data_IF_774970790695
#
_entry.id   IF_774970790695
#
_cell.length_a   1.000
_cell.length_b   1.000
_cell.length_c   1.000
_cell.angle_alpha   90.00
_cell.angle_beta   90.00
_cell.angle_gamma   90.00
#
_symmetry.space_group_name_H-M   'P 1'
#
loop_
_entity.id
_entity.type
_entity.pdbx_description
1 polymer ?
#
# COMPACT_ATOMS: atom_id res chain seq x y z
N UNK A 1 -19.36 19.78 -22.78
CA UNK A 1 -18.17 19.67 -21.94
C UNK A 1 -18.86 19.53 -20.76
N UNK A 2 -18.79 18.33 -19.81
CA UNK A 2 -19.21 18.33 -18.69
C UNK A 2 -19.07 18.90 -17.15
N UNK A 3 -20.00 19.33 -16.80
CA UNK A 3 -19.52 20.28 -15.51
C UNK A 3 -18.98 19.43 -14.11
N UNK A 4 -19.28 18.11 -14.02
CA UNK A 4 -18.86 17.44 -12.96
C UNK A 4 -17.62 17.11 -13.08
N UNK A 5 -17.10 16.99 -14.28
CA UNK A 5 -15.61 16.86 -14.32
C UNK A 5 -14.66 17.40 -13.49
N UNK A 6 -14.93 19.07 -13.44
CA UNK A 6 -14.19 20.64 -12.40
C UNK A 6 -14.63 19.92 -11.30
N UNK A 7 -15.63 20.15 -10.87
CA UNK A 7 -15.73 20.14 -9.45
C UNK A 7 -15.22 18.51 -9.26
N UNK A 8 -15.19 17.40 -9.42
CA UNK A 8 -14.91 16.29 -9.23
C UNK A 8 -13.06 16.67 -9.21
N UNK A 9 -12.57 16.90 -10.01
CA UNK A 9 -10.78 17.35 -9.92
C UNK A 9 -10.39 18.27 -8.52
N UNK A 10 -11.73 19.39 -8.35
CA UNK A 10 -11.16 20.40 -7.42
C UNK A 10 -11.59 19.14 -5.85
N UNK A 11 -12.33 18.47 -5.66
CA UNK A 11 -12.58 17.94 -4.64
C UNK A 11 -11.27 16.57 -4.66
N UNK A 12 -11.21 16.22 -5.44
CA UNK A 12 -9.82 15.09 -5.32
C UNK A 12 -8.53 16.12 -5.01
N UNK A 13 -7.94 17.58 -5.39
CA UNK A 13 -6.98 17.81 -5.64
C UNK A 13 -7.12 18.31 -3.80
N UNK A 14 -8.02 18.71 -3.59
CA UNK A 14 -7.89 18.91 -1.83
C UNK A 14 -7.56 18.13 -0.81
N UNK A 15 -8.04 16.72 -1.21
CA UNK A 15 -7.97 15.64 -0.35
C UNK A 15 -6.38 14.81 -0.37
N UNK A 16 -5.93 15.41 -1.65
CA UNK A 16 -4.54 14.72 -1.68
C UNK A 16 -3.79 16.11 -1.19
N UNK A 17 -4.27 17.05 -1.32
CA UNK A 17 -3.53 18.43 -0.60
C UNK A 17 -3.09 17.96 0.63
N UNK A 18 -4.26 17.89 1.51
CA UNK A 18 -4.42 18.05 2.84
C UNK A 18 -3.92 16.40 3.49
N UNK A 19 -3.46 15.64 2.49
CA UNK A 19 -3.00 14.28 2.91
C UNK A 19 -4.42 13.17 3.60
N UNK A 20 -5.12 12.96 3.38
CA UNK A 20 -5.94 12.37 3.53
C UNK A 20 -6.30 10.95 2.36
N UNK A 21 -6.69 10.18 2.81
CA UNK A 21 -6.98 9.15 2.32
C UNK A 21 -8.88 9.35 1.42
N UNK A 22 -8.96 9.33 0.26
CA UNK A 22 -9.82 9.52 -0.17
C UNK A 22 -10.22 8.18 -1.77
N UNK A 23 -11.73 7.40 -1.63
CA UNK A 23 -12.26 7.31 -2.98
C UNK A 23 -12.32 7.98 -3.83
N UNK A 24 -12.04 7.67 -4.96
CA UNK A 24 -12.11 8.41 -6.29
C UNK A 24 -13.32 7.63 -7.20
N UNK A 25 -14.59 8.10 -7.96
CA UNK A 25 -14.83 7.36 -8.65
C UNK A 25 -15.39 8.10 -9.86
N UNK A 26 -15.69 6.84 -10.72
CA UNK A 26 -15.98 7.86 -12.22
C UNK A 26 -14.78 8.29 -12.76
N UNK A 27 -13.47 7.46 -12.29
CA UNK A 27 -12.15 8.52 -13.12
C UNK A 27 -11.98 7.25 -14.52
N UNK A 28 -11.72 8.25 -15.27
CA UNK A 28 -10.84 7.42 -16.76
C UNK A 28 -9.80 6.78 -16.62
N UNK A 29 -10.18 5.69 -16.41
CA UNK A 29 -8.83 3.95 -16.23
C UNK A 29 -8.13 3.91 -17.76
N UNK A 30 -9.00 4.51 -19.05
CA UNK A 30 -9.06 3.55 -20.38
C UNK A 30 -9.85 2.23 -21.01
N UNK A 31 -9.31 1.27 -21.57
CA UNK A 31 -10.18 0.59 -21.82
C UNK A 31 -9.69 -0.88 -21.01
N UNK A 32 -8.95 -0.94 -19.80
CA UNK A 32 -8.77 -1.95 -19.35
C UNK A 32 -10.10 -2.31 -18.23
N UNK A 33 -10.68 -1.23 -17.88
CA UNK A 33 -12.08 -1.72 -17.19
C UNK A 33 -12.92 -2.82 -18.47
N UNK A 34 -13.27 -2.54 -19.58
CA UNK A 34 -14.00 -3.66 -20.17
C UNK A 34 -13.32 -4.61 -20.41
N UNK A 35 -11.67 -4.54 -20.74
CA UNK A 35 -11.08 -5.90 -21.50
C UNK A 35 -9.98 -6.76 -20.49
N UNK A 36 -10.22 -6.09 -19.17
CA UNK A 36 -8.77 -6.99 -18.81
C UNK A 36 -9.53 -8.00 -17.94
N UNK A 37 -10.45 -8.77 -18.75
CA UNK A 37 -10.88 -10.23 -18.11
C UNK A 37 -9.78 -11.08 -18.32
N UNK A 38 -9.93 -12.27 -17.10
CA UNK A 38 -8.98 -13.20 -17.35
C UNK A 38 -8.70 -13.82 -18.22
N UNK A 39 -9.27 -14.02 -19.79
CA UNK A 39 -9.33 -14.45 -21.12
C UNK A 39 -8.61 -13.61 -21.30
N UNK A 40 -9.07 -12.34 -22.03
CA UNK A 40 -7.70 -11.15 -22.66
C UNK A 40 -6.45 -11.20 -21.56
N UNK A 41 -6.19 -10.85 -20.24
CA UNK A 41 -4.79 -10.62 -19.63
C UNK A 41 -4.21 -12.24 -19.92
N UNK A 42 -4.90 -13.54 -20.11
CA UNK A 42 -3.90 -14.47 -20.38
C UNK A 42 -3.91 -14.37 -22.02
N UNK A 43 -4.45 -14.48 -23.11
CA UNK A 43 -3.56 -13.98 -24.23
C UNK A 43 -3.05 -12.97 -24.46
N UNK A 44 -3.20 -11.51 -23.65
CA UNK A 44 -2.28 -10.37 -24.30
C UNK A 44 -1.41 -10.84 -23.37
N UNK A 45 -0.85 -11.45 -22.09
CA UNK A 45 0.54 -11.90 -21.31
C UNK A 45 1.11 -12.82 -21.72
N UNK A 46 0.30 -13.82 -22.49
CA UNK A 46 1.03 -15.04 -22.91
C UNK A 46 1.79 -15.73 -22.04
N UNK A 47 3.17 -16.15 -23.01
CA UNK A 47 3.86 -16.75 -22.11
C UNK A 47 5.34 -15.48 -21.22
N UNK A 48 4.88 -14.65 -21.37
CA UNK A 48 5.82 -13.63 -20.24
C UNK A 48 6.13 -14.24 -18.52
N UNK A 49 6.91 -14.67 -18.44
CA UNK A 49 7.57 -15.17 -17.15
C UNK A 49 7.30 -14.18 -16.21
N UNK A 50 6.75 -14.46 -15.07
CA UNK A 50 6.54 -13.61 -14.06
C UNK A 50 7.06 -14.25 -13.01
N UNK A 51 7.08 -13.75 -12.05
CA UNK A 51 7.54 -14.40 -10.49
C UNK A 51 6.44 -13.98 -9.46
N UNK A 52 5.98 -15.30 -8.95
CA UNK A 52 4.58 -14.92 -7.77
C UNK A 52 4.75 -15.32 -6.78
N UNK A 53 3.70 -15.26 -5.71
CA UNK A 53 3.82 -15.62 -4.69
C UNK A 53 2.88 -16.94 -4.47
N UNK A 54 3.13 -18.21 -3.62
CA UNK A 54 2.20 -19.17 -3.59
C UNK A 54 2.05 -18.95 -2.10
N UNK A 55 1.11 -19.61 -1.84
CA UNK A 55 0.91 -19.85 -0.26
C UNK A 55 -0.20 -20.76 -0.44
N UNK A 56 -0.31 -21.31 0.92
CA UNK A 56 -1.24 -22.75 1.28
C UNK A 56 -2.10 -21.59 2.03
N UNK A 57 -2.38 -20.84 2.72
CA UNK A 57 -3.14 -19.97 2.97
C UNK A 57 -3.31 -18.36 2.24
N UNK A 58 -4.41 -17.77 2.19
CA UNK A 58 -4.84 -17.07 1.79
C UNK A 58 -4.44 -15.53 2.68
N UNK A 59 -4.17 -15.35 3.94
CA UNK A 59 -3.60 -14.31 4.39
C UNK A 59 -1.78 -14.56 4.34
N UNK A 60 -1.04 -13.55 3.31
CA UNK A 60 0.57 -13.78 3.65
C UNK A 60 1.12 -13.17 4.59
N UNK A 61 1.81 -13.85 4.86
CA UNK A 61 3.06 -13.44 6.23
C UNK A 61 4.40 -13.15 5.80
N UNK A 62 4.88 -11.40 5.38
CA UNK A 62 5.86 -10.64 5.13
C UNK A 62 6.88 -11.10 5.97
N UNK A 63 6.26 -10.92 7.42
CA UNK A 63 7.55 -11.22 8.40
C UNK A 63 8.15 -12.16 8.81
N UNK A 64 7.09 -13.49 8.76
CA UNK A 64 7.64 -14.62 8.86
C UNK A 64 7.47 -15.69 7.28
N UNK A 65 7.55 -14.97 6.38
CA UNK A 65 7.06 -16.08 5.19
C UNK A 65 6.88 -17.10 5.05
N UNK A 66 5.19 -17.20 4.79
CA UNK A 66 4.62 -18.19 4.94
C UNK A 66 4.24 -18.75 3.22
N UNK A 67 4.93 -18.44 2.48
CA UNK A 67 4.71 -18.26 1.24
C UNK A 67 5.87 -18.64 0.51
N UNK A 68 5.71 -19.26 -1.16
CA UNK A 68 7.10 -19.27 -1.79
C UNK A 68 7.16 -18.50 -3.05
N UNK A 69 8.03 -18.34 -3.48
CA UNK A 69 8.17 -17.70 -5.11
C UNK A 69 8.07 -19.02 -6.14
N UNK A 70 7.00 -18.76 -7.03
CA UNK A 70 7.33 -19.31 -8.58
C UNK A 70 7.66 -18.52 -9.53
N UNK A 71 8.30 -19.28 -10.70
CA UNK A 71 7.79 -18.08 -12.10
C UNK A 71 7.32 -19.20 -12.66
N UNK A 72 6.52 -18.30 -13.24
CA UNK A 72 5.16 -18.68 -14.59
C UNK A 72 5.36 -18.06 -15.74
N UNK A 73 4.97 -19.10 -16.66
CA UNK A 73 4.16 -17.93 -17.84
C UNK A 73 2.43 -17.25 -16.93
N UNK A 74 2.96 -16.06 -17.92
CA UNK A 74 1.77 -14.56 -17.43
C UNK A 74 0.11 -15.63 -17.10
N UNK A 75 0.13 -16.23 -18.72
CA UNK A 75 -0.94 -16.81 -18.74
C UNK A 75 -1.83 -18.22 -18.17
N UNK A 76 -0.38 -19.05 -17.41
CA UNK A 76 -0.88 -19.87 -16.69
C UNK A 76 -0.63 -19.09 -15.18
N UNK A 77 -0.07 -18.24 -14.61
CA UNK A 77 -0.71 -17.56 -13.35
C UNK A 77 -2.10 -16.95 -12.81
N UNK A 78 -2.07 -16.52 -14.22
CA UNK A 78 -3.83 -15.82 -14.80
C UNK A 78 -4.40 -16.76 -14.38
N UNK A 79 -4.93 -17.95 -14.84
CA UNK A 79 -5.80 -19.29 -14.85
C UNK A 79 -5.58 -19.68 -13.37
N UNK A 80 -4.34 -19.85 -12.96
CA UNK A 80 -3.92 -20.27 -11.54
C UNK A 80 -4.90 -19.47 -10.47
N UNK A 81 -4.30 -17.75 -10.19
CA UNK A 81 -4.48 -16.96 -9.40
C UNK A 81 -6.65 -16.72 -9.82
N UNK A 82 -7.52 -16.97 -10.66
CA UNK A 82 -8.73 -17.05 -10.98
C UNK A 82 -9.42 -18.56 -10.70
N UNK A 83 -8.76 -19.18 -10.35
CA UNK A 83 -9.48 -20.69 -10.08
C UNK A 83 -9.43 -20.63 -8.12
N UNK A 84 -10.50 -21.18 -7.56
CA UNK A 84 -10.05 -21.87 -6.48
C UNK A 84 -9.58 -22.97 -6.02
N UNK A 85 -9.59 -23.89 -7.09
CA UNK A 85 -8.96 -25.08 -6.77
C UNK A 85 -8.20 -25.80 -7.61
N UNK A 86 -6.75 -25.97 -7.76
CA UNK A 86 -6.14 -26.91 -8.46
C UNK A 86 -5.85 -28.03 -8.78
N UNK A 87 -6.35 -28.71 -9.81
CA UNK A 87 -6.07 -29.80 -10.30
C UNK A 87 -4.61 -30.57 -10.33
N UNK A 88 -3.50 -28.99 -10.59
CA UNK A 88 -2.20 -29.08 -10.60
C UNK A 88 -1.71 -27.96 -9.40
N UNK A 89 -1.01 -28.38 -8.56
CA UNK A 89 -0.73 -27.64 -7.79
C UNK A 89 0.81 -27.56 -7.30
N UNK A 90 1.13 -26.78 -6.63
CA UNK A 90 2.83 -27.06 -6.02
C UNK A 90 2.93 -27.19 -4.41
N UNK A 91 2.01 -26.38 -3.65
CA UNK A 91 1.80 -26.44 -2.32
C UNK A 91 0.53 -27.80 -2.10
N UNK A 92 -0.58 -27.12 -2.10
CA UNK A 92 -1.69 -27.76 -2.08
C UNK A 92 -3.09 -27.16 -2.91
N UNK A 93 -4.43 -27.94 -2.73
CA UNK A 93 -5.36 -27.83 -3.99
C UNK A 93 -5.98 -26.21 -4.15
N UNK A 94 -5.93 -25.78 -3.15
CA UNK A 94 -6.41 -24.71 -2.50
C UNK A 94 -5.12 -23.07 -2.30
N UNK A 95 -4.36 -23.69 -3.16
CA UNK A 95 -3.01 -22.30 -3.04
C UNK A 95 -3.47 -20.81 -3.44
N UNK A 96 -3.27 -20.22 -2.54
CA UNK A 96 -3.07 -18.60 -2.89
C UNK A 96 -2.28 -18.41 -3.68
N UNK A 97 -2.35 -17.13 -5.20
CA UNK A 97 -1.37 -16.53 -6.16
C UNK A 97 -1.58 -15.22 -5.52
N UNK A 98 -0.20 -14.61 -5.94
CA UNK A 98 -0.12 -13.20 -5.98
C UNK A 98 0.81 -12.70 -6.67
N UNK A 99 0.31 -11.91 -7.54
CA UNK A 99 1.72 -10.80 -8.47
C UNK A 99 1.78 -9.66 -8.13
N UNK A 100 3.13 -8.96 -7.46
CA UNK A 100 3.41 -7.49 -7.58
C UNK A 100 4.82 -7.45 -8.75
N UNK A 101 4.30 -6.84 -9.39
CA UNK A 101 5.36 -7.02 -10.70
C UNK A 101 6.26 -6.09 -9.80
N UNK A 102 8.08 -6.11 -10.87
CA UNK A 102 9.18 -5.82 -10.41
C UNK A 102 9.60 -5.14 -11.77
N UNK A 103 10.53 -3.81 -11.29
CA UNK A 103 11.67 -3.44 -12.77
C UNK A 103 12.17 -4.66 -13.14
N UNK A 104 12.94 -4.77 -14.15
CA UNK A 104 13.39 -5.36 -15.18
C UNK A 104 14.73 -5.70 -14.38
N UNK A 105 15.65 -4.88 -14.01
CA UNK A 105 16.65 -5.35 -12.94
C UNK A 105 15.83 -4.83 -11.11
N UNK A 106 15.51 -5.90 -11.01
CA UNK A 106 14.55 -6.04 -9.48
C UNK A 106 15.53 -5.36 -8.39
N UNK A 107 17.01 -4.93 -8.56
CA UNK A 107 17.50 -4.40 -7.25
C UNK A 107 17.68 -3.09 -7.53
N UNK A 108 17.52 -2.60 -8.74
CA UNK A 108 17.69 -1.47 -9.38
C UNK A 108 16.58 -0.33 -9.45
N UNK A 109 16.17 -1.04 -10.09
CA UNK A 109 14.62 -0.11 -10.72
C UNK A 109 13.78 -0.77 -10.58
N UNK A 110 12.22 0.67 -10.48
CA UNK A 110 11.14 0.61 -10.07
C UNK A 110 10.13 -0.21 -11.29
N UNK A 111 9.45 -0.61 -10.30
CA UNK A 111 8.39 -1.21 -11.64
C UNK A 111 7.68 -0.23 -12.49
N UNK A 112 7.51 -0.38 -13.27
CA UNK A 112 6.93 0.29 -14.84
C UNK A 112 6.18 -0.72 -15.53
N UNK A 113 4.88 -0.64 -15.38
CA UNK A 113 3.96 -1.50 -16.01
C UNK A 113 4.08 -1.00 -17.62
N UNK A 114 4.30 -0.07 -18.25
CA UNK A 114 5.05 0.60 -19.78
C UNK A 114 5.58 -0.64 -20.04
N UNK A 115 6.30 -0.88 -19.16
CA UNK A 115 7.60 -1.69 -19.11
C UNK A 115 7.56 -2.96 -19.15
N UNK A 116 7.23 -3.74 -18.02
CA UNK A 116 6.94 -4.79 -17.98
C UNK A 116 5.88 -5.36 -18.73
N UNK A 117 4.63 -4.74 -19.24
CA UNK A 117 3.41 -5.76 -19.55
C UNK A 117 3.05 -4.54 -20.63
N UNK A 118 4.07 -3.93 -21.93
CA UNK A 118 3.43 -2.77 -22.45
C UNK A 118 2.31 -2.81 -23.32
N UNK A 119 1.97 -4.36 -23.78
CA UNK A 119 0.83 -4.52 -24.18
C UNK A 119 -0.77 -4.24 -23.75
N UNK A 120 -0.73 -4.68 -22.47
CA UNK A 120 -1.33 -4.57 -21.30
C UNK A 120 -1.58 -2.68 -21.21
N UNK A 121 -0.13 -2.37 -20.95
CA UNK A 121 0.12 -0.74 -20.40
C UNK A 121 -1.10 0.29 -21.64
N UNK A 122 -1.25 -0.12 -22.80
CA UNK A 122 -1.91 0.77 -23.86
C UNK A 122 -3.36 0.59 -23.36
N UNK A 123 -4.00 -0.49 -22.79
CA UNK A 123 -5.12 -0.25 -22.05
C UNK A 123 -5.27 0.68 -20.99
N UNK A 124 -4.43 0.84 -20.38
CA UNK A 124 -4.15 1.77 -18.71
C UNK A 124 -3.70 2.80 -18.87
N UNK A 125 -4.92 3.72 -18.50
CA UNK A 125 -4.65 5.03 -18.46
C UNK A 125 -3.96 5.77 -16.39
N UNK A 126 -3.18 5.94 -16.77
CA UNK A 126 -2.32 6.54 -15.72
C UNK A 126 -2.71 7.82 -15.39
N UNK A 127 -3.30 7.93 -14.36
CA UNK A 127 -4.12 9.43 -13.54
C UNK A 127 -3.14 10.32 -13.21
N UNK A 128 -3.60 11.75 -14.06
CA UNK A 128 -2.90 12.80 -13.67
C UNK A 128 -2.89 13.91 -12.43
N UNK A 129 -3.21 13.17 -11.56
CA UNK A 129 -2.64 13.72 -10.26
C UNK A 129 -1.81 14.64 -9.37
N UNK A 130 -0.96 14.64 -10.12
CA UNK A 130 -0.04 14.41 -9.30
C UNK A 130 1.50 15.14 -10.67
N UNK A 131 2.66 15.68 -10.29
CA UNK A 131 3.55 16.22 -11.00
C UNK A 131 4.20 14.87 -11.56
N UNK A 132 4.48 14.94 -12.90
CA UNK A 132 4.97 14.10 -13.74
C UNK A 132 6.32 13.62 -13.14
N UNK A 133 7.11 14.46 -12.80
CA UNK A 133 8.47 14.79 -12.89
C UNK A 133 8.93 13.84 -10.92
N UNK A 134 7.59 13.52 -10.42
CA UNK A 134 7.53 12.65 -8.80
C UNK A 134 6.95 11.50 -8.98
N UNK A 135 6.98 11.19 -9.93
CA UNK A 135 6.46 10.07 -10.51
C UNK A 135 7.91 8.81 -10.36
N UNK A 136 7.19 8.04 -9.72
CA UNK A 136 7.98 6.46 -9.14
C UNK A 136 8.08 5.56 -9.69
N UNK A 137 6.88 4.73 -9.44
CA UNK A 137 6.87 3.65 -9.90
C UNK A 137 4.67 3.29 -10.06
N UNK A 138 5.30 2.19 -11.20
CA UNK A 138 3.53 1.83 -11.58
C UNK A 138 3.79 0.10 -11.21
N UNK A 139 2.95 -0.33 -10.58
CA UNK A 139 3.34 -1.41 -9.94
C UNK A 139 2.00 -2.14 -9.99
N UNK A 140 1.97 -3.53 -11.11
CA UNK A 140 1.04 -4.42 -11.68
C UNK A 140 0.14 -5.14 -10.75
N UNK A 141 -0.38 -5.36 -9.81
CA UNK A 141 -0.60 -6.45 -9.07
C UNK A 141 -2.19 -7.22 -9.63
N UNK A 142 -2.12 -8.77 -9.54
CA UNK A 142 -3.13 -9.79 -9.55
C UNK A 142 -3.15 -10.87 -7.76
N UNK A 143 -4.45 -11.28 -7.50
CA UNK A 143 -4.65 -11.60 -6.50
C UNK A 143 -5.46 -13.08 -6.64
N UNK A 144 -5.43 -14.10 -6.11
CA UNK A 144 -6.45 -14.64 -5.54
C UNK A 144 -7.56 -14.16 -4.74
N UNK A 145 -8.55 -14.96 -4.91
CA UNK A 145 -10.09 -14.45 -4.24
C UNK A 145 -9.75 -14.88 -2.79
N UNK A 146 -10.17 -14.37 -1.38
CA UNK A 146 -10.00 -14.68 -0.30
C UNK A 146 -8.34 -13.75 0.24
N UNK A 147 -7.33 -13.44 -0.93
CA UNK A 147 -6.19 -13.29 -0.21
C UNK A 147 -5.93 -11.84 0.57
N UNK A 148 -5.04 -11.42 1.35
CA UNK A 148 -5.02 -10.71 2.07
C UNK A 148 -3.38 -9.95 2.19
N UNK A 149 -3.22 -9.43 1.93
CA UNK A 149 -1.77 -8.41 2.51
C UNK A 149 -1.70 -7.79 3.65
N UNK A 150 -0.53 -8.43 4.14
CA UNK A 150 -0.84 -7.41 5.71
C UNK A 150 -1.11 -5.96 5.98
N UNK A 151 -0.74 -5.62 7.03
CA UNK A 151 -1.16 -3.79 7.59
C UNK A 151 0.39 -3.12 7.42
N UNK A 152 0.88 -2.63 6.53
CA UNK A 152 2.30 -1.39 6.53
C UNK A 152 2.04 0.12 6.14
N UNK A 153 3.00 0.46 6.02
CA UNK A 153 3.19 2.17 5.52
C UNK A 153 3.56 1.96 4.00
N UNK A 154 3.80 2.89 3.36
CA UNK A 154 4.64 3.28 2.31
C UNK A 154 4.88 4.98 2.66
N UNK A 155 6.09 4.83 1.87
CA UNK A 155 6.85 6.29 2.18
C UNK A 155 6.53 7.37 0.97
N UNK A 156 6.23 6.75 -0.14
CA UNK A 156 5.27 7.71 -0.96
C UNK A 156 3.99 7.92 -0.83
N UNK A 157 3.20 8.81 -1.77
CA UNK A 157 1.85 8.67 -2.18
C UNK A 157 1.94 7.53 -3.18
N UNK A 158 0.64 7.03 -2.89
CA UNK A 158 -0.17 5.88 -3.44
C UNK A 158 -1.29 6.11 -4.23
N UNK A 159 -1.46 5.77 -5.08
CA UNK A 159 -2.64 5.63 -6.09
C UNK A 159 -3.50 4.27 -6.28
N UNK A 160 -4.40 3.43 -5.59
CA UNK A 160 -4.70 2.15 -6.26
C UNK A 160 -5.71 2.39 -7.07
N UNK A 161 -5.70 1.94 -8.53
CA UNK A 161 -6.50 1.85 -9.14
C UNK A 161 -7.34 0.12 -9.06
N UNK A 162 -8.27 0.34 -9.02
CA UNK A 162 -8.94 -1.08 -8.74
C UNK A 162 -9.73 -1.29 -10.53
N UNK A 163 -9.28 -2.24 -11.18
CA UNK A 163 -9.68 -2.84 -12.41
C UNK A 163 -10.57 -3.60 -12.78
N UNK A 164 -10.45 -5.14 -11.99
CA UNK A 164 -11.45 -6.36 -12.23
C UNK A 164 -11.51 -6.41 -10.48
N UNK A 165 -12.10 -7.17 -10.73
CA UNK A 165 -12.99 -7.77 -8.83
C UNK A 165 -13.11 -6.94 -7.56
N UNK A 166 -13.61 -7.04 -6.93
CA UNK A 166 -13.87 -6.38 -5.17
C UNK A 166 -12.45 -6.45 -4.53
N UNK A 167 -12.05 -5.24 -3.55
CA UNK A 167 -11.24 -5.68 -3.07
C UNK A 167 -11.33 -4.42 -1.44
N UNK A 168 -11.80 -4.96 -0.22
CA UNK A 168 -11.45 -4.15 0.96
C UNK A 168 -10.21 -3.91 1.35
N UNK A 169 -10.07 -2.50 1.82
CA UNK A 169 -8.94 -1.44 1.97
C UNK A 169 -9.10 -1.35 3.34
N UNK A 170 -8.86 -1.36 4.31
CA UNK A 170 -8.58 -1.24 5.62
C UNK A 170 -6.94 0.25 5.68
N UNK A 171 -7.22 1.58 6.62
CA UNK A 171 -6.45 2.38 6.87
C UNK A 171 -6.69 2.62 8.19
N UNK A 172 -5.20 2.82 8.49
CA UNK A 172 -5.31 3.70 9.68
C UNK A 172 -4.40 5.00 9.97
N UNK A 173 -4.83 6.03 10.52
CA UNK A 173 -3.54 7.07 10.46
C UNK A 173 -2.17 7.30 10.62
N UNK A 174 -1.26 7.71 10.34
CA UNK A 174 -0.22 7.76 11.02
C UNK A 174 0.45 7.98 12.62
N UNK A 175 -0.53 8.48 12.63
CA UNK A 175 -0.87 8.71 14.71
C UNK A 175 -1.27 7.60 15.33
N UNK A 176 -1.90 6.36 14.50
CA UNK A 176 -1.96 5.35 15.15
C UNK A 176 -0.80 4.09 15.49
N UNK A 177 0.35 4.88 14.84
CA UNK A 177 1.68 3.76 15.03
C UNK A 177 1.91 2.76 16.02
N UNK A 178 1.66 3.83 17.24
CA UNK A 178 1.76 3.28 18.66
C UNK A 178 0.99 1.68 19.11
N UNK A 179 -0.34 1.87 17.89
CA UNK A 179 -1.33 0.72 18.10
C UNK A 179 -1.00 -0.63 17.73
N UNK A 180 -0.21 -0.10 16.49
CA UNK A 180 -0.45 -0.90 15.41
C UNK A 180 0.74 -2.53 15.66
N UNK A 181 1.82 -2.61 16.48
CA UNK A 181 2.71 -3.03 16.69
C UNK A 181 3.31 -3.10 15.56
N UNK A 182 4.58 -2.39 15.54
CA UNK A 182 5.06 -2.18 14.04
C UNK A 182 6.27 -3.08 14.43
N UNK A 183 6.75 -3.89 13.45
CA UNK A 183 8.01 -4.72 12.98
C UNK A 183 8.60 -3.84 11.54
N UNK A 184 9.50 -3.02 11.31
CA UNK A 184 9.60 -2.42 10.36
C UNK A 184 8.64 -1.66 10.21
N UNK A 185 8.44 -1.43 8.75
CA UNK A 185 7.00 -0.99 7.85
C UNK A 185 5.93 -1.80 7.99
N UNK A 186 5.75 -2.75 8.67
CA UNK A 186 4.95 -4.20 8.74
C UNK A 186 4.47 -4.41 10.54
N UNK A 187 2.75 -4.37 10.33
CA UNK A 187 2.45 -4.57 11.59
C UNK A 187 2.69 -6.37 11.77
N UNK A 188 2.69 -6.63 13.35
CA UNK A 188 2.84 -7.71 13.75
C UNK A 188 1.19 -8.36 13.72
N UNK A 189 0.07 -7.68 13.93
CA UNK A 189 -0.71 -7.89 14.15
C UNK A 189 -1.48 -8.39 12.60
N UNK A 190 -1.73 -9.88 11.97
CA UNK A 190 -2.28 -10.03 10.81
C UNK A 190 -3.07 -10.35 10.89
N UNK A 191 -3.98 -10.83 11.57
CA UNK A 191 -5.47 -10.71 11.68
C UNK A 191 -5.89 -9.77 12.43
N UNK A 192 -6.25 -8.38 11.66
CA UNK A 192 -7.06 -7.37 12.09
C UNK A 192 -8.52 -7.19 12.71
N UNK A 193 -8.95 -8.24 11.64
CA UNK A 193 -10.69 -8.59 12.35
C UNK A 193 -11.12 -9.23 13.50
N UNK A 194 -9.98 -10.25 13.97
CA UNK A 194 -10.12 -11.01 14.91
C UNK A 194 -8.54 -11.03 15.50
N UNK A 195 -8.31 -10.11 16.20
CA UNK A 195 -6.70 -9.89 16.47
C UNK A 195 -6.65 -10.58 18.02
N UNK A 196 -5.52 -11.01 18.10
CA UNK A 196 -5.35 -11.92 19.57
C UNK A 196 -5.14 -10.70 20.84
N UNK A 197 -5.97 -10.40 21.73
CA UNK A 197 -5.90 -9.23 22.08
C UNK A 197 -5.06 -9.62 23.48
N UNK A 198 -4.53 -10.44 23.88
CA UNK A 198 -3.47 -11.18 24.74
C UNK A 198 -2.23 -9.96 24.84
N UNK A 199 -1.83 -10.84 23.23
CA UNK A 199 -0.57 -10.76 22.77
C UNK A 199 -0.37 -9.31 22.16
N UNK A 200 -1.80 -8.59 21.62
CA UNK A 200 -1.69 -7.12 21.25
C UNK A 200 -2.78 -6.29 22.01
N UNK A 201 -3.21 -5.60 23.00
CA UNK A 201 -3.96 -5.54 23.88
C UNK A 201 -4.46 -3.90 23.65
N UNK A 202 -3.36 -3.13 23.24
CA UNK A 202 -3.72 -1.66 22.63
C UNK A 202 -4.00 -1.66 21.22
N UNK A 203 -3.79 -2.70 20.53
CA UNK A 203 -4.91 -2.58 19.22
C UNK A 203 -5.99 -2.26 18.66
N UNK A 204 -6.80 -2.31 20.28
CA UNK A 204 -8.18 -1.98 19.88
C UNK A 204 -8.37 -0.52 19.78
N UNK A 205 -7.12 0.28 20.72
CA UNK A 205 -7.26 1.85 20.13
C UNK A 205 -6.74 2.24 18.86
N UNK A 206 -6.60 1.54 18.32
CA UNK A 206 -6.27 1.93 16.61
C UNK A 206 -7.59 1.95 16.00
N UNK A 207 -8.11 3.70 15.31
CA UNK A 207 -9.42 4.07 14.81
C UNK A 207 -8.78 3.43 13.28
N UNK A 208 -9.73 2.27 13.06
CA UNK A 208 -10.14 1.68 11.81
C UNK A 208 -10.85 2.84 10.92
N UNK A 209 -10.15 2.86 9.40
CA UNK A 209 -11.15 3.55 8.24
C UNK A 209 -11.04 1.95 7.47
N UNK A 210 -12.38 2.00 6.93
CA UNK A 210 -12.36 0.61 5.74
C UNK A 210 -13.29 1.43 4.67
N UNK A 211 -13.17 1.01 3.19
CA UNK A 211 -13.84 0.98 2.21
C UNK A 211 -13.73 -0.35 1.38
N UNK A 212 -14.61 -0.21 0.30
CA UNK A 212 -14.56 -1.16 -0.76
C UNK A 212 -14.65 -0.80 -2.15
N UNK A 213 -13.87 -1.05 -2.67
CA UNK A 213 -13.03 -0.30 -4.15
C UNK A 213 -13.91 -1.52 -4.91
N UNK A 214 -14.80 -0.95 -6.12
CA UNK A 214 -15.09 -1.62 -6.92
C UNK A 214 -13.98 -1.33 -8.42
N UNK A 215 -14.60 -2.23 -9.63
CA UNK A 215 -13.83 -1.65 -10.54
C UNK A 215 -13.58 -0.61 -10.97
N UNK A 216 -13.19 0.35 -11.27
CA UNK A 216 -13.06 1.66 -11.89
C UNK A 216 -12.81 2.85 -10.64
N UNK A 217 -12.71 2.16 -9.59
CA UNK A 217 -12.52 2.95 -8.29
C UNK A 217 -11.05 3.14 -8.17
N UNK A 218 -10.80 4.59 -7.50
CA UNK A 218 -9.34 4.71 -6.99
C UNK A 218 -9.02 5.34 -5.66
N UNK A 219 -8.50 4.68 -5.17
CA UNK A 219 -8.22 5.02 -3.66
C UNK A 219 -6.89 5.58 -3.88
N UNK A 220 -6.83 7.05 -3.32
CA UNK A 220 -5.62 7.53 -2.63
C UNK A 220 -5.20 7.42 -1.48
N UNK A 221 -3.80 6.72 -1.24
CA UNK A 221 -3.82 6.24 0.16
C UNK A 221 -1.96 7.23 0.44
N UNK A 222 -2.14 8.44 1.40
CA UNK A 222 -1.17 9.22 1.55
C UNK A 222 -0.03 8.22 2.13
N UNK A 223 1.13 8.86 1.66
CA UNK A 223 2.46 8.86 2.74
C UNK A 223 2.45 8.33 3.76
N UNK A 224 2.51 7.05 4.61
CA UNK A 224 2.68 7.12 5.99
C UNK A 224 1.60 6.44 6.46
N UNK A 225 0.41 6.57 5.64
CA UNK A 225 -0.82 5.92 6.13
C UNK A 225 -0.68 4.02 6.15
N UNK A 226 -1.31 3.54 7.09
CA UNK A 226 -1.41 2.68 6.97
C UNK A 226 -2.09 1.90 6.74
N UNK A 227 -2.25 0.54 5.59
CA UNK A 227 -3.52 0.14 4.76
C UNK A 227 -3.54 -1.67 4.67
N UNK A 228 -4.05 -2.07 4.78
CA UNK A 228 -4.35 -3.86 4.74
C UNK A 228 -5.23 -3.71 3.64
N UNK A 229 -5.12 -5.13 2.68
CA UNK A 229 -6.23 -5.33 1.45
C UNK A 229 -6.21 -6.48 2.21
N UNK A 230 -7.93 -6.79 1.78
CA UNK A 230 -8.34 -8.15 0.99
C UNK A 230 -8.90 -8.12 -0.23
N UNK A 231 -8.65 -9.05 -1.19
CA UNK A 231 -9.31 -8.99 -2.03
C UNK A 231 -10.62 -10.20 -2.01
N UNK A 232 -11.53 -9.57 -2.17
CA UNK A 232 -13.04 -10.10 -1.88
C UNK A 232 -13.44 -11.42 -3.22
N UNK A 233 -12.56 -11.07 -4.31
CA UNK A 233 -13.03 -11.43 -6.01
C UNK A 233 -11.15 -11.95 -6.44
N UNK A 234 -11.43 -12.75 -7.52
CA UNK A 234 -9.96 -12.40 -8.27
C UNK A 234 -9.87 -10.90 -8.43
N UNK A 235 -8.98 -10.51 -8.27
CA UNK A 235 -8.90 -9.11 -8.36
C UNK A 235 -6.87 -8.80 -9.01
N UNK A 236 -8.03 -7.79 -9.74
CA UNK A 236 -6.41 -7.11 -10.54
C UNK A 236 -6.07 -5.58 -10.47
N UNK A 237 -5.41 -4.93 -9.96
CA UNK A 237 -5.05 -3.16 -9.57
C UNK A 237 -4.11 -2.62 -10.26
N UNK A 238 -3.24 -2.02 -10.10
CA UNK A 238 -2.42 -1.03 -10.55
C UNK A 238 -2.32 0.08 -9.66
N UNK A 239 -1.29 -0.04 -9.04
CA UNK A 239 -0.52 0.74 -7.73
C UNK A 239 0.37 2.12 -9.06
N UNK A 240 0.31 3.57 -8.38
CA UNK A 240 0.84 4.82 -9.11
C UNK A 240 1.14 5.37 -7.97
N UNK A 241 3.05 5.03 -7.98
CA UNK A 241 3.34 6.17 -6.46
C UNK A 241 4.23 6.68 -7.21
N UNK A 242 4.21 8.28 -6.12
CA UNK A 242 5.21 9.47 -6.71
C UNK A 242 5.15 9.71 -5.40
N UNK A 243 6.85 10.38 -5.57
CA UNK A 243 7.62 11.58 -4.46
C UNK A 243 6.68 12.27 -3.69
N UNK A 244 6.05 12.29 -2.52
CA UNK A 244 5.95 13.19 -1.55
C UNK A 244 6.93 14.42 -1.57
N UNK A 245 7.67 14.18 -0.74
CA UNK A 245 9.31 14.83 -0.74
C UNK A 245 10.14 15.02 -1.62
N UNK A 246 11.18 15.56 -1.12
CA UNK A 246 12.02 15.88 -2.46
C UNK A 246 12.86 14.50 -2.84
N UNK A 247 13.45 14.39 -3.72
CA UNK A 247 14.02 13.32 -4.61
C UNK A 247 15.46 12.64 -3.54
N UNK A 248 16.26 13.45 -3.39
CA UNK A 248 17.16 13.56 -2.01
C UNK A 248 16.50 12.75 -0.63
N UNK A 249 15.50 12.96 -0.49
CA UNK A 249 15.08 12.71 0.60
C UNK A 249 15.08 11.07 0.82
N UNK A 250 14.79 10.43 -0.30
CA UNK A 250 14.66 9.11 -0.45
C UNK A 250 15.83 8.44 -0.40
N UNK A 251 16.53 6.80 0.22
CA UNK A 251 17.06 6.30 -0.53
C UNK A 251 17.38 6.00 -2.04
N UNK A 252 18.29 6.12 -2.76
CA UNK A 252 18.54 6.15 -4.40
C UNK A 252 18.52 4.27 -4.39
N UNK A 253 18.83 3.89 -4.00
CA UNK A 253 19.20 2.37 -4.16
C UNK A 253 17.69 1.47 -3.39
N UNK A 254 16.50 2.12 -3.62
CA UNK A 254 15.30 1.58 -2.71
C UNK A 254 14.22 1.67 -4.39
N UNK A 255 14.38 0.21 -5.16
CA UNK A 255 13.79 0.07 -6.22
C UNK A 255 12.16 -0.22 -5.59
N UNK A 256 11.40 -0.67 -4.53
CA UNK A 256 10.82 -0.69 -4.16
C UNK A 256 9.97 0.55 -3.51
N UNK A 257 10.99 1.52 -3.28
CA UNK A 257 9.77 2.63 -2.56
C UNK A 257 9.48 2.50 -1.19
N UNK A 258 9.90 1.61 -0.51
CA UNK A 258 9.96 1.31 0.74
C UNK A 258 10.20 1.29 2.19
N UNK A 259 11.77 2.09 1.65
CA UNK A 259 12.39 2.20 2.65
C UNK A 259 12.16 3.87 3.62
N UNK A 260 12.73 3.74 4.31
CA UNK A 260 12.48 5.14 5.17
C UNK A 260 13.07 6.74 4.87
N UNK A 261 12.61 7.34 4.79
CA UNK A 261 13.61 8.51 4.26
C UNK A 261 14.74 8.83 5.03
N UNK A 262 16.13 8.81 4.10
CA UNK A 262 17.45 8.96 4.79
C UNK A 262 17.71 9.23 6.12
N UNK A 263 16.89 10.47 5.97
CA UNK A 263 17.03 11.54 7.70
C UNK A 263 16.06 10.59 8.91
N UNK A 264 14.89 9.87 8.60
CA UNK A 264 14.04 8.91 9.14
C UNK A 264 15.36 7.99 9.42
N UNK A 265 15.95 7.46 8.83
CA UNK A 265 16.72 6.13 9.29
C UNK A 265 17.76 6.53 9.84
N UNK A 266 18.29 7.94 9.39
CA UNK A 266 19.89 7.90 10.66
C UNK A 266 18.58 8.50 11.64
N UNK A 267 17.72 9.29 12.39
CA UNK A 267 17.46 9.47 13.35
C UNK A 267 17.24 7.88 13.98
N UNK A 268 16.19 6.86 13.37
CA UNK A 268 16.12 5.67 14.13
C UNK A 268 17.55 4.55 14.93
N UNK A 269 18.81 5.27 13.70
CA UNK A 269 19.74 3.85 13.83
C UNK A 269 20.66 4.70 15.07
N UNK A 270 20.15 6.36 15.21
CA UNK A 270 20.71 7.19 16.29
C UNK A 270 20.22 6.92 17.58
N UNK A 271 18.64 6.60 18.29
CA UNK A 271 17.78 6.02 18.67
C UNK A 271 18.41 4.79 19.19
N UNK A 272 18.24 3.76 18.57
CA UNK A 272 18.80 2.56 19.01
C UNK A 272 20.38 2.44 19.61
N UNK A 273 21.21 3.32 18.81
CA UNK A 273 22.67 3.66 19.77
C UNK A 273 22.57 4.07 21.02
N UNK A 274 21.17 4.90 21.32
CA UNK A 274 21.01 5.74 22.32
C UNK A 274 20.23 4.92 23.74
N UNK A 275 19.57 3.68 22.99
CA UNK A 275 18.89 2.91 24.03
C UNK A 275 20.00 1.82 24.36
N UNK A 276 20.80 1.26 23.36
CA UNK A 276 22.05 0.37 23.54
C UNK A 276 22.95 0.83 25.03
N UNK A 277 23.22 2.48 24.41
CA UNK A 277 23.81 2.86 25.81
C UNK A 277 23.09 2.87 27.22
N UNK A 278 21.95 2.89 27.07
CA UNK A 278 21.13 2.93 28.55
C UNK A 278 21.10 1.34 29.18
N UNK A 279 21.33 0.35 28.27
CA UNK A 279 21.44 -1.04 28.64
C UNK A 279 22.57 -0.83 29.54
N UNK A 280 23.40 -0.24 29.60
CA UNK A 280 24.77 -0.62 30.71
C UNK A 280 24.30 -0.08 32.07
N UNK A 281 23.49 0.33 32.06
CA UNK A 281 22.52 1.10 33.27
C UNK A 281 21.64 -0.06 34.35
N UNK A 282 21.68 -0.17 35.36
CA UNK A 282 20.88 -0.69 36.10
C UNK A 282 19.33 -0.53 36.06
N UNK A 283 18.50 -1.57 36.08
CA UNK A 283 17.12 -1.20 35.03
C UNK A 283 16.01 -0.46 35.90
N UNK A 284 16.44 0.38 37.48
CA UNK A 284 15.82 1.50 37.65
C UNK A 284 16.33 2.55 36.76
N UNK A 285 17.27 2.56 36.59
CA UNK A 285 17.93 3.85 35.94
C UNK A 285 17.94 3.85 34.53
N UNK A 286 17.83 2.50 33.95
CA UNK A 286 16.90 2.42 32.48
C UNK A 286 16.15 2.86 32.51
N UNK A 287 14.75 2.29 33.30
CA UNK A 287 13.50 3.06 33.26
C UNK A 287 13.40 4.29 33.49
N UNK A 288 14.01 4.66 34.15
CA UNK A 288 14.01 6.85 34.28
C UNK A 288 14.22 7.26 33.25
N UNK A 289 15.48 7.28 32.44
CA UNK A 289 15.83 7.62 31.64
C UNK A 289 15.28 7.50 30.22
N UNK A 290 14.83 5.76 30.00
CA UNK A 290 13.87 5.81 29.14
C UNK A 290 12.82 6.49 28.73
N UNK A 291 11.98 6.64 30.01
CA UNK A 291 10.86 7.88 30.29
C UNK A 291 11.17 9.14 29.66
N UNK A 292 12.05 9.37 29.89
CA UNK A 292 12.84 10.97 29.92
C UNK A 292 12.96 10.99 28.38
N UNK A 293 13.51 10.63 27.78
CA UNK A 293 13.67 10.20 26.10
C UNK A 293 12.59 10.09 25.64
N UNK A 294 11.49 9.19 25.75
CA UNK A 294 10.02 9.06 25.20
C UNK A 294 9.37 10.53 25.43
N UNK A 295 9.69 11.61 26.41
CA UNK A 295 9.12 12.85 27.10
C UNK A 295 9.77 13.79 25.94
N UNK A 296 10.80 13.39 25.84
CA UNK A 296 11.76 14.64 24.89
C UNK A 296 10.87 14.20 23.05
N UNK A 297 11.05 12.78 23.10
CA UNK A 297 10.86 12.69 21.35
C UNK A 297 9.25 13.41 21.24
N UNK A 298 8.50 13.02 22.22
CA UNK A 298 6.80 13.25 22.14
C UNK A 298 6.78 15.17 22.28
N UNK A 299 7.97 15.79 22.72
CA UNK A 299 7.69 17.21 23.35
C UNK A 299 7.97 18.00 21.39
N UNK A 300 8.95 17.08 20.74
CA UNK A 300 9.65 17.89 20.35
C UNK A 300 8.97 17.42 18.53
N UNK A 301 8.68 16.08 18.88
CA UNK A 301 8.05 15.50 17.25
C UNK A 301 6.43 15.90 16.96
N UNK A 302 5.81 15.18 18.27
CA UNK A 302 4.46 14.87 18.02
C UNK A 302 3.50 16.03 17.72
N UNK A 303 2.90 16.69 16.70
CA UNK A 303 2.54 17.74 15.88
C UNK A 303 0.76 17.18 17.74
N UNK A 304 0.75 18.39 18.14
CA UNK A 304 -0.87 18.53 19.32
C UNK A 304 -1.51 18.78 17.76
N UNK A 305 -2.30 17.84 17.78
CA UNK A 305 -3.64 17.61 16.93
C UNK A 305 -4.67 18.87 17.16
N UNK A 306 -4.45 19.85 16.78
CA UNK A 306 -5.96 20.93 16.33
C UNK A 306 -6.40 20.41 15.70
N UNK A 307 -7.41 19.40 15.74
CA UNK A 307 -8.25 19.04 14.78
C UNK A 307 -8.91 20.11 14.59
N UNK A 308 -9.38 20.23 13.02
CA UNK A 308 -10.26 21.34 12.64
C UNK A 308 -11.08 20.87 13.18
N UNK A 309 -12.03 21.51 14.03
CA UNK A 309 -13.46 21.42 14.39
C UNK A 309 -14.63 20.92 13.53
N UNK A 310 -15.26 19.77 13.42
CA UNK A 310 -16.00 19.61 12.43
C UNK A 310 -17.03 20.55 12.26
N UNK A 311 -16.67 21.32 11.25
CA UNK A 311 -18.05 23.04 10.84
C UNK A 311 -17.72 23.70 10.22
N UNK A 312 -16.20 23.90 9.44
CA UNK A 312 -15.79 24.68 8.60
C UNK A 312 -16.11 24.07 7.33
N UNK A 313 -17.88 24.33 6.38
CA UNK A 313 -17.82 24.44 5.48
C UNK A 313 -16.94 25.88 4.29
N UNK A 314 -16.31 25.09 3.82
CA UNK A 314 -16.10 25.92 2.39
C UNK A 314 -16.75 26.60 2.06
N UNK A 315 -17.18 27.90 2.52
CA UNK A 315 -17.88 28.94 1.97
C UNK A 315 -17.40 29.71 0.81
N UNK A 316 -17.91 28.94 -0.92
CA UNK A 316 -17.84 29.49 -2.37
C UNK A 316 -17.90 30.95 -2.15
N UNK A 317 -16.84 31.89 -1.93
CA UNK A 317 -17.50 33.26 -2.46
C UNK A 317 -17.28 33.15 -3.92
N UNK A 318 -18.54 33.73 -4.73
CA UNK A 318 -18.32 33.55 -6.38
C UNK A 318 -18.11 35.04 -6.42
N UNK A 319 -17.16 35.39 -7.51
CA UNK A 319 -16.80 36.68 -7.49
C UNK A 319 -17.65 37.17 -9.22
N UNK A 320 -18.58 38.30 -8.85
CA UNK A 320 -19.40 38.30 -9.22
C UNK A 320 -18.99 38.87 -11.43
#
# INVERSE_FOLDING_TARGET
MYPCLQEWIRTCFCEIFIQRPAVLRGACLGPCLDKWTTQYLREKGGDLEVKVHVSTVPTMDFLHKNFVYKTLPFSEFVKRASEKRHSDFFLCEDESYYLRSLGEDVRKEPADIKKQFPVLAEDFKIPEFFDQSQFFSSVFRISSRGLQLWTHYDVMDNLLAQVTGTKRVVLYSPQEALYLYMSGDKSEVLDIDSPDLQKFPEFVKAKRHECVLQPGDLLFIPALWFHNTLALEFGVGVNVFWRHLQADSYDKRDPYGNKDPVAATRALQALERALHTLDTLPPEYRDFYGRRMVQRVQKRTYTTSNEPKDGEECEVTNPG
#
